data_IF_970337831367
#
_entry.id   IF_970337831367
#
_cell.length_a   1.000
_cell.length_b   1.000
_cell.length_c   1.000
_cell.angle_alpha   90.00
_cell.angle_beta   90.00
_cell.angle_gamma   90.00
#
_symmetry.space_group_name_H-M   'P 1'
#
loop_
_entity.id
_entity.type
_entity.pdbx_description
1 polymer ?
#
# COMPACT_ATOMS: atom_id res chain seq x y z
N UNK A 1 -9.37 -7.22 -8.07
CA UNK A 1 -9.44 -6.29 -7.18
C UNK A 1 -8.14 -6.39 -5.88
N UNK A 2 -7.93 -5.59 -5.31
CA UNK A 2 -6.95 -5.25 -4.84
C UNK A 2 -7.30 -5.71 -3.50
N UNK A 3 -6.29 -6.41 -2.26
CA UNK A 3 -6.63 -6.82 -1.08
C UNK A 3 -6.86 -5.44 0.00
N UNK A 4 -5.47 -4.83 -0.09
CA UNK A 4 -5.25 -3.16 0.28
C UNK A 4 -6.84 -2.39 0.73
N UNK A 5 -7.48 -2.45 -0.30
CA UNK A 5 -8.60 -1.68 -0.75
C UNK A 5 -9.87 -2.59 -0.12
N UNK A 6 -9.83 -3.35 -0.05
CA UNK A 6 -10.68 -4.26 0.89
C UNK A 6 -10.63 -3.99 2.50
N UNK A 7 -9.64 -4.29 3.35
CA UNK A 7 -8.97 -3.92 4.26
C UNK A 7 -9.49 -2.67 4.83
N UNK A 8 -8.86 -1.92 3.94
CA UNK A 8 -9.29 -0.27 4.46
C UNK A 8 -10.72 -0.48 4.61
N UNK A 9 -11.79 -0.72 3.16
CA UNK A 9 -13.02 -0.42 3.44
C UNK A 9 -13.80 -0.97 4.29
N UNK A 10 -13.06 -2.32 4.89
CA UNK A 10 -13.54 -3.56 6.11
C UNK A 10 -12.94 -2.30 7.74
N UNK A 11 -12.39 -1.28 7.45
CA UNK A 11 -10.99 -0.89 9.02
C UNK A 11 -10.34 -1.26 9.40
N UNK A 12 -9.58 -2.02 8.53
CA UNK A 12 -8.59 -2.59 9.13
C UNK A 12 -7.33 -1.79 8.51
N UNK A 13 -6.36 -1.05 9.35
CA UNK A 13 -5.52 -0.29 10.27
C UNK A 13 -4.00 -0.77 10.07
N UNK A 14 -4.26 -1.19 8.46
CA UNK A 14 -2.30 -2.51 8.40
C UNK A 14 -0.94 -1.51 9.30
N UNK A 15 -1.46 -0.30 8.79
CA UNK A 15 -0.05 0.81 9.20
C UNK A 15 0.22 0.85 10.78
N UNK A 16 -1.16 0.46 11.67
CA UNK A 16 -1.13 0.51 13.32
C UNK A 16 -0.58 -1.48 13.21
N UNK A 17 -0.44 -1.57 13.03
CA UNK A 17 -0.49 -3.73 12.80
C UNK A 17 1.26 -3.73 12.66
N UNK A 18 1.71 -3.23 11.16
CA UNK A 18 2.89 -4.31 10.61
C UNK A 18 3.99 -2.15 10.82
N UNK A 19 4.87 -2.01 11.19
CA UNK A 19 5.80 -1.16 10.69
C UNK A 19 6.30 -0.72 8.82
N UNK A 20 6.48 0.29 8.56
CA UNK A 20 6.64 0.37 7.15
C UNK A 20 5.39 0.12 6.40
N UNK A 21 4.56 -0.03 6.88
CA UNK A 21 3.35 -0.23 6.09
C UNK A 21 2.73 0.99 6.07
N UNK A 22 2.17 1.12 4.57
CA UNK A 22 2.04 2.90 3.86
C UNK A 22 0.98 3.80 4.61
N UNK A 23 1.17 4.36 5.14
CA UNK A 23 -0.40 5.17 5.76
C UNK A 23 -1.25 5.81 4.82
N UNK A 24 -2.25 4.80 4.47
CA UNK A 24 -3.41 5.34 3.78
C UNK A 24 -3.30 7.19 3.61
N UNK A 25 -3.31 7.56 2.23
CA UNK A 25 -3.31 9.18 2.02
C UNK A 25 -5.10 9.32 1.88
N UNK A 26 -5.54 10.37 3.45
CA UNK A 26 -6.81 10.90 3.01
C UNK A 26 -7.05 12.26 3.22
N UNK A 27 -6.25 13.11 2.78
CA UNK A 27 -6.65 14.09 2.50
C UNK A 27 -7.05 14.83 1.34
N UNK A 28 -8.25 15.65 2.00
CA UNK A 28 -9.07 16.35 1.10
C UNK A 28 -8.28 17.52 0.24
N UNK A 29 -7.21 18.01 0.86
CA UNK A 29 -6.79 19.05 0.15
C UNK A 29 -5.36 18.19 -0.24
N UNK A 30 -4.77 18.63 -0.83
CA UNK A 30 -3.10 18.28 -1.26
C UNK A 30 -2.24 19.33 -0.16
N UNK A 31 -1.88 18.17 0.61
CA UNK A 31 -0.42 18.77 1.76
C UNK A 31 0.50 19.67 1.21
N UNK A 32 0.70 20.77 2.26
CA UNK A 32 1.87 21.45 2.09
C UNK A 32 3.43 21.15 1.75
N UNK A 33 4.01 21.28 0.88
CA UNK A 33 5.62 21.07 0.63
C UNK A 33 6.71 21.05 2.37
N UNK A 34 6.35 21.28 2.82
CA UNK A 34 6.84 21.64 4.31
C UNK A 34 6.37 20.38 5.34
N UNK A 35 4.46 19.65 4.85
CA UNK A 35 4.36 19.32 5.38
C UNK A 35 4.80 17.91 4.98
N UNK A 36 4.76 17.46 3.47
CA UNK A 36 5.32 16.38 2.74
C UNK A 36 6.21 16.39 3.40
N UNK A 37 7.46 16.64 3.57
CA UNK A 37 8.79 16.57 3.60
C UNK A 37 8.93 15.99 4.86
N UNK A 38 8.18 16.66 5.81
CA UNK A 38 8.11 16.33 7.47
C UNK A 38 7.55 15.48 7.51
N UNK A 39 7.04 14.37 6.81
CA UNK A 39 6.42 13.20 6.34
C UNK A 39 7.41 12.07 6.11
N UNK A 40 8.49 12.23 5.19
CA UNK A 40 9.73 11.68 4.81
C UNK A 40 10.93 11.76 5.21
N UNK A 41 10.34 11.64 6.57
CA UNK A 41 12.16 11.05 7.59
C UNK A 41 12.79 9.59 7.22
N UNK A 42 11.67 8.85 6.47
CA UNK A 42 13.07 7.86 6.30
C UNK A 42 13.02 7.30 5.18
N UNK A 43 12.83 7.88 4.06
CA UNK A 43 12.52 7.83 2.55
C UNK A 43 14.55 8.44 2.09
N UNK A 44 15.64 7.87 2.87
CA UNK A 44 16.62 8.26 2.15
C UNK A 44 16.57 7.34 0.90
N UNK A 45 17.14 8.64 0.01
CA UNK A 45 17.55 7.86 -1.48
C UNK A 45 18.71 6.83 -1.17
N UNK A 46 18.35 5.64 -2.07
CA UNK A 46 19.06 4.12 -1.83
C UNK A 46 20.48 4.77 -2.86
N UNK A 47 21.69 5.13 -2.03
CA UNK A 47 22.51 5.57 -2.71
C UNK A 47 23.44 4.28 -3.10
N UNK A 48 23.35 3.13 -2.29
CA UNK A 48 23.99 2.05 -2.69
C UNK A 48 22.95 0.46 -3.11
N UNK A 49 24.04 -0.41 -3.83
CA UNK A 49 22.91 -1.54 -4.22
C UNK A 49 22.60 -2.29 -3.35
N UNK A 50 22.89 -2.57 -2.12
CA UNK A 50 22.39 -3.17 -0.87
C UNK A 50 21.30 -2.50 -0.55
N UNK A 51 21.12 -1.30 -0.34
CA UNK A 51 19.97 -0.67 0.17
C UNK A 51 18.55 -0.24 -0.57
N UNK A 52 19.43 -0.77 -2.30
CA UNK A 52 18.22 -1.31 -3.34
C UNK A 52 17.57 -2.47 -2.75
N UNK A 53 18.68 -3.28 -3.12
CA UNK A 53 17.65 -4.74 -2.17
C UNK A 53 17.21 -5.25 -1.33
N UNK A 54 17.36 -3.99 0.22
CA UNK A 54 16.82 -4.09 1.27
C UNK A 54 15.12 -3.30 1.22
N UNK A 55 15.32 -2.52 0.04
CA UNK A 55 14.00 -2.02 -0.43
C UNK A 55 13.00 -2.75 -1.17
N UNK A 56 13.53 -3.57 -1.80
CA UNK A 56 12.84 -4.21 -2.48
C UNK A 56 12.59 -5.29 -1.68
N UNK A 57 13.60 -6.06 -0.89
CA UNK A 57 13.02 -7.21 -0.02
C UNK A 57 11.42 -6.75 0.56
N UNK A 58 11.64 -5.30 1.24
CA UNK A 58 10.63 -4.80 2.36
C UNK A 58 9.60 -4.85 1.35
N UNK A 59 9.56 -3.53 0.34
CA UNK A 59 8.45 -3.98 -0.72
C UNK A 59 7.70 -5.20 -1.05
N UNK A 60 8.56 -6.45 -1.00
CA UNK A 60 7.73 -7.62 -1.62
C UNK A 60 6.75 -7.89 -0.33
N UNK A 61 7.96 -8.18 1.19
CA UNK A 61 7.16 -8.39 2.24
C UNK A 61 6.13 -7.70 2.27
N UNK A 62 5.84 -6.20 1.93
CA UNK A 62 4.42 -5.72 2.54
C UNK A 62 3.13 -5.74 1.10
N UNK A 63 3.77 -6.60 0.36
CA UNK A 63 2.99 -6.59 -0.80
C UNK A 63 1.99 -7.52 -0.44
N UNK A 64 0.35 -7.69 -0.95
CA UNK A 64 -0.17 -8.65 -1.28
C UNK A 64 -0.73 -9.26 -2.27
N UNK A 65 -1.06 -10.29 -2.16
CA UNK A 65 -2.02 -11.03 -4.13
C UNK A 65 -2.91 -10.14 -3.98
N UNK A 66 -2.99 -10.71 -5.69
CA UNK A 66 -4.53 -10.08 -6.01
C UNK A 66 -5.76 -10.99 -5.70
N UNK A 67 -7.17 -10.53 -5.28
CA UNK A 67 -8.16 -10.90 -5.04
C UNK A 67 -8.86 -12.46 -6.43
N UNK A 68 -9.00 -13.24 -5.88
CA UNK A 68 -8.87 -14.12 -7.16
C UNK A 68 -10.52 -13.41 -7.48
N UNK A 69 -10.18 -13.74 -9.46
CA UNK A 69 -11.04 -12.91 -10.23
C UNK A 69 -12.59 -13.78 -9.74
N UNK A 70 -13.68 -13.60 -9.53
CA UNK A 70 -14.65 -14.12 -9.33
C UNK A 70 -15.77 -13.91 -10.34
N UNK A 71 -15.60 -15.50 -11.44
CA UNK A 71 -15.97 -15.32 -12.52
C UNK A 71 -17.93 -15.54 -12.80
N UNK A 72 -18.14 -14.56 -12.32
CA UNK A 72 -19.93 -14.37 -12.49
C UNK A 72 -20.58 -14.94 -13.42
N UNK A 73 -20.55 -16.09 -13.78
CA UNK A 73 -20.94 -17.12 -14.66
C UNK A 73 -22.47 -16.77 -14.85
N UNK A 74 -22.71 -15.74 -15.76
CA UNK A 74 -24.26 -15.80 -16.25
C UNK A 74 -24.72 -16.26 -16.87
N UNK A 75 -25.21 -17.27 -16.07
CA UNK A 75 -26.83 -17.96 -16.35
C UNK A 75 -27.54 -17.15 -17.36
N UNK A 76 -27.14 -17.77 -18.57
CA UNK A 76 -28.31 -17.07 -19.51
C UNK A 76 -29.85 -18.04 -19.28
N UNK A 77 -30.41 -17.22 -18.71
CA UNK A 77 -31.80 -17.45 -19.26
C UNK A 77 -32.43 -17.96 -20.19
N UNK A 78 -32.72 -19.40 -20.30
CA UNK A 78 -33.36 -20.24 -21.16
C UNK A 78 -35.15 -19.84 -21.38
#
# INVERSE_FOLDING_TARGET
TDVNIWLVTFGFHLHNAIPGFPIPKFDLTQPSLEMKKSQLWDDLPSISGVQEEVTRQAKAFLSFERMPEIQFNRRRSA
#
